data_IF_311091574035
#
_entry.id   IF_311091574035
#
_cell.length_a   1.000
_cell.length_b   1.000
_cell.length_c   1.000
_cell.angle_alpha   90.00
_cell.angle_beta   90.00
_cell.angle_gamma   90.00
#
_symmetry.space_group_name_H-M   'P 1'
#
loop_
_entity.id
_entity.type
_entity.pdbx_description
1 polymer ?
#
# COMPACT_ATOMS: atom_id res chain seq x y z
N UNK A 1 -29.37 18.62 20.49
CA UNK A 1 -30.46 17.43 20.34
C UNK A 1 -30.28 17.12 19.18
N UNK A 2 -30.53 15.35 19.22
CA UNK A 2 -30.33 14.62 18.38
C UNK A 2 -31.26 14.41 17.71
N UNK A 3 -31.46 14.71 15.70
CA UNK A 3 -32.50 14.69 14.80
C UNK A 3 -32.55 12.66 14.69
N UNK A 4 -33.70 12.54 15.02
CA UNK A 4 -33.95 11.09 14.00
C UNK A 4 -34.31 11.21 12.78
N UNK A 5 -32.93 10.39 11.43
CA UNK A 5 -33.80 9.99 10.17
C UNK A 5 -34.31 8.54 10.24
N UNK A 6 -35.21 8.47 9.31
CA UNK A 6 -35.75 7.38 8.65
C UNK A 6 -35.14 6.13 8.48
N UNK A 7 -34.12 6.19 8.88
CA UNK A 7 -33.14 4.76 8.53
C UNK A 7 -32.49 4.21 9.61
N UNK A 8 -31.84 2.91 9.73
CA UNK A 8 -31.54 2.35 10.59
C UNK A 8 -30.16 2.86 11.33
N UNK A 9 -29.97 4.19 11.37
CA UNK A 9 -28.71 4.87 11.79
C UNK A 9 -29.50 6.44 12.67
N UNK A 10 -28.11 6.75 13.63
CA UNK A 10 -28.43 7.64 15.07
C UNK A 10 -27.46 9.30 14.12
N UNK A 11 -28.09 9.97 14.28
CA UNK A 11 -27.73 11.78 14.13
C UNK A 11 -27.04 12.07 15.29
N UNK A 12 -25.92 12.04 15.83
CA UNK A 12 -25.00 12.43 17.07
C UNK A 12 -24.27 14.03 16.73
N UNK A 13 -24.86 14.91 16.88
CA UNK A 13 -24.57 16.35 16.74
C UNK A 13 -23.69 17.26 17.99
N UNK A 14 -22.79 17.75 17.62
CA UNK A 14 -22.02 18.82 18.43
C UNK A 14 -22.49 19.89 18.75
N UNK A 15 -21.95 20.79 20.25
CA UNK A 15 -22.39 22.21 20.13
C UNK A 15 -21.86 23.40 18.80
N UNK A 16 -22.49 23.73 18.39
CA UNK A 16 -21.75 24.74 17.07
C UNK A 16 -21.83 26.34 17.47
N UNK A 17 -20.82 27.06 17.26
CA UNK A 17 -20.75 28.19 17.58
C UNK A 17 -21.75 29.19 16.87
N UNK A 18 -22.57 30.37 17.43
CA UNK A 18 -23.59 30.68 17.46
C UNK A 18 -24.58 31.30 15.86
N UNK A 19 -23.50 30.66 14.97
CA UNK A 19 -23.76 30.70 13.25
C UNK A 19 -24.00 29.51 12.50
N UNK A 20 -23.89 28.49 13.73
CA UNK A 20 -23.98 27.22 12.55
C UNK A 20 -24.79 26.32 13.32
N UNK A 21 -25.51 25.29 12.74
CA UNK A 21 -26.37 24.34 13.00
C UNK A 21 -25.56 23.42 13.78
N UNK A 22 -26.45 22.64 14.35
CA UNK A 22 -25.35 21.04 15.09
C UNK A 22 -24.45 20.28 13.98
N UNK A 23 -23.37 20.14 14.44
CA UNK A 23 -22.48 19.59 13.12
C UNK A 23 -22.83 17.90 13.73
N UNK A 24 -22.95 17.03 13.12
CA UNK A 24 -22.65 15.76 12.85
C UNK A 24 -21.99 15.01 12.80
N UNK A 25 -21.52 14.12 14.65
CA UNK A 25 -19.78 13.72 14.12
C UNK A 25 -19.92 12.53 14.20
N UNK A 26 -20.99 11.55 14.51
CA UNK A 26 -20.82 9.83 14.56
C UNK A 26 -21.91 9.51 13.74
N UNK A 27 -22.20 8.57 13.37
CA UNK A 27 -23.38 7.50 13.01
C UNK A 27 -23.41 6.43 13.07
N UNK A 28 -24.07 5.82 14.43
CA UNK A 28 -24.16 4.30 14.75
C UNK A 28 -25.62 3.47 14.06
N UNK A 29 -25.10 2.53 13.46
CA UNK A 29 -26.11 1.13 12.94
C UNK A 29 -26.60 0.33 14.45
N UNK A 30 -27.52 1.15 14.72
CA UNK A 30 -28.49 -0.01 15.48
C UNK A 30 -29.62 -1.03 15.20
N UNK A 31 -29.89 -1.47 14.19
CA UNK A 31 -30.55 -2.52 13.89
C UNK A 31 -30.38 -2.25 12.14
N UNK A 32 -29.79 -3.30 11.71
CA UNK A 32 -29.97 -2.99 10.10
C UNK A 32 -31.00 -3.31 9.30
N UNK A 33 -31.80 -2.57 8.91
CA UNK A 33 -32.59 -2.23 8.07
C UNK A 33 -33.84 -1.80 8.62
N UNK A 34 -34.11 -2.11 9.65
CA UNK A 34 -35.14 -1.58 10.15
C UNK A 34 -35.04 -0.23 10.61
N UNK A 35 -36.36 0.69 11.03
CA UNK A 35 -37.01 1.68 11.16
C UNK A 35 -36.74 1.84 13.19
N UNK A 36 -36.03 3.05 13.47
CA UNK A 36 -35.83 3.38 14.56
C UNK A 36 -37.36 4.19 14.92
N UNK A 37 -37.98 3.58 15.93
CA UNK A 37 -38.81 4.24 17.17
C UNK A 37 -38.78 5.54 17.33
N UNK A 38 -39.55 6.52 17.40
CA UNK A 38 -39.39 7.55 18.26
C UNK A 38 -39.05 7.60 19.50
N UNK A 39 -39.36 6.45 20.39
CA UNK A 39 -39.13 6.50 21.70
C UNK A 39 -37.76 6.49 22.26
N UNK A 40 -36.89 7.20 22.89
CA UNK A 40 -35.65 6.79 23.46
C UNK A 40 -35.73 7.71 24.39
N UNK A 41 -34.77 6.73 25.45
CA UNK A 41 -35.05 6.75 26.30
C UNK A 41 -33.22 6.82 27.33
N UNK A 42 -33.05 7.69 27.95
CA UNK A 42 -31.34 7.74 28.82
C UNK A 42 -31.53 6.97 29.80
N UNK A 43 -30.41 6.24 30.28
CA UNK A 43 -30.42 5.74 31.61
C UNK A 43 -30.34 6.83 32.42
N UNK A 44 -30.50 6.33 33.88
CA UNK A 44 -30.40 7.33 34.66
C UNK A 44 -29.10 8.50 34.64
N UNK A 45 -28.00 7.35 34.81
CA UNK A 45 -26.71 8.17 34.78
C UNK A 45 -26.65 8.62 33.52
N UNK A 46 -26.76 8.65 32.69
CA UNK A 46 -26.83 8.90 31.02
C UNK A 46 -25.74 8.43 30.18
N UNK A 47 -25.25 7.20 31.15
CA UNK A 47 -24.26 6.81 30.28
C UNK A 47 -24.55 5.82 28.86
N UNK A 48 -25.88 5.41 28.68
CA UNK A 48 -26.50 4.69 27.82
C UNK A 48 -27.62 5.64 27.16
N UNK A 49 -28.11 5.15 26.17
CA UNK A 49 -29.66 5.84 25.25
C UNK A 49 -30.26 4.07 25.33
N UNK A 50 -31.32 4.10 25.62
CA UNK A 50 -32.09 3.06 24.89
C UNK A 50 -33.09 3.42 23.91
N UNK A 51 -32.98 2.45 22.79
CA UNK A 51 -33.51 3.00 21.52
C UNK A 51 -34.49 1.26 21.01
N UNK A 52 -35.65 1.67 20.37
CA UNK A 52 -36.21 0.61 20.37
C UNK A 52 -36.30 0.37 18.62
N UNK A 53 -36.33 -0.50 18.33
CA UNK A 53 -36.96 -0.66 16.46
C UNK A 53 -38.60 -1.98 16.89
N UNK A 54 -38.78 -2.18 15.44
CA UNK A 54 -40.07 -3.01 15.48
C UNK A 54 -39.91 -4.17 16.25
N UNK A 55 -39.43 -5.13 16.66
CA UNK A 55 -38.28 -6.09 17.78
C UNK A 55 -37.59 -6.16 18.58
N UNK A 56 -36.96 -5.38 18.56
CA UNK A 56 -35.73 -5.07 19.32
C UNK A 56 -35.34 -3.88 20.25
N UNK A 57 -35.09 -4.18 21.19
CA UNK A 57 -34.43 -3.05 22.26
C UNK A 57 -32.86 -2.76 22.26
N UNK A 58 -32.40 -1.86 21.78
CA UNK A 58 -30.87 -2.04 21.75
C UNK A 58 -30.40 -0.72 22.88
N UNK A 59 -28.97 -1.13 23.97
CA UNK A 59 -29.04 -0.33 24.48
C UNK A 59 -27.40 0.27 24.05
N UNK A 60 -27.43 1.05 23.68
CA UNK A 60 -25.95 2.09 23.00
C UNK A 60 -25.15 3.02 23.84
N UNK A 61 -23.86 3.22 24.16
CA UNK A 61 -23.56 4.03 25.20
C UNK A 61 -23.65 4.90 24.58
N UNK A 62 -23.52 6.23 25.21
CA UNK A 62 -23.62 7.95 24.89
C UNK A 62 -22.21 7.84 24.06
N UNK A 63 -21.26 7.56 24.40
CA UNK A 63 -19.65 7.71 23.83
C UNK A 63 -19.16 6.37 23.62
N UNK A 64 -18.10 6.74 22.70
CA UNK A 64 -16.75 5.04 22.92
C UNK A 64 -15.64 5.80 21.91
N UNK A 65 -15.12 6.71 23.28
CA UNK A 65 -14.04 7.41 22.98
C UNK A 65 -12.59 6.22 22.97
N UNK A 66 -12.96 5.57 23.06
CA UNK A 66 -11.92 4.44 23.09
C UNK A 66 -11.63 3.90 21.96
N UNK A 67 -12.84 3.76 20.99
CA UNK A 67 -12.44 3.35 19.68
C UNK A 67 -11.34 4.15 18.80
N UNK A 68 -10.87 5.51 19.32
CA UNK A 68 -9.82 6.36 19.24
C UNK A 68 -8.51 6.25 19.73
N UNK A 69 -7.86 5.40 18.51
CA UNK A 69 -6.34 4.94 19.65
C UNK A 69 -5.62 5.90 19.17
N UNK A 70 -5.61 6.92 19.02
CA UNK A 70 -4.44 8.15 18.72
C UNK A 70 -5.13 9.55 18.98
N UNK A 71 -3.98 10.64 19.36
CA UNK A 71 -4.72 11.83 20.02
C UNK A 71 -5.31 12.85 18.32
N UNK A 72 -5.33 12.69 17.27
CA UNK A 72 -5.38 12.96 15.85
C UNK A 72 -7.05 12.55 16.20
N UNK A 73 -7.05 11.73 16.19
CA UNK A 73 -8.23 10.71 15.82
C UNK A 73 -9.53 11.11 16.95
N UNK A 74 -8.77 11.23 18.20
CA UNK A 74 -9.79 11.16 19.13
C UNK A 74 -9.83 12.98 19.30
N UNK A 75 -9.32 13.97 18.90
CA UNK A 75 -9.35 15.15 19.10
C UNK A 75 -10.08 15.73 17.40
N UNK A 76 -9.68 15.40 16.31
CA UNK A 76 -10.42 15.29 15.11
C UNK A 76 -11.54 14.85 15.00
N UNK A 77 -12.32 13.77 15.60
CA UNK A 77 -13.62 13.09 16.08
C UNK A 77 -14.58 13.90 15.90
N UNK A 78 -14.56 15.44 16.69
CA UNK A 78 -15.56 16.65 17.60
C UNK A 78 -16.45 15.64 18.29
N UNK A 79 -16.40 14.53 18.59
CA UNK A 79 -17.20 13.88 19.79
C UNK A 79 -17.01 14.66 20.69
N UNK A 80 -17.80 15.64 21.50
CA UNK A 80 -17.48 16.27 22.95
C UNK A 80 -17.58 15.73 23.88
N UNK A 81 -17.82 14.34 24.13
CA UNK A 81 -17.56 13.48 25.19
C UNK A 81 -16.01 13.19 25.15
N UNK A 82 -15.05 13.76 24.18
CA UNK A 82 -14.05 12.74 24.24
C UNK A 82 -12.78 13.32 23.94
N UNK A 83 -11.84 13.15 25.08
CA UNK A 83 -10.82 13.78 25.31
C UNK A 83 -9.19 12.96 25.36
N UNK A 84 -8.21 13.62 24.95
CA UNK A 84 -6.98 12.87 24.93
C UNK A 84 -5.96 13.34 26.30
N UNK A 85 -5.94 11.81 26.90
CA UNK A 85 -5.35 11.42 28.57
C UNK A 85 -3.63 11.22 27.93
N UNK A 86 -2.77 12.34 27.99
CA UNK A 86 -1.40 12.33 27.60
C UNK A 86 -0.47 11.57 28.34
N UNK A 87 -1.09 11.60 29.75
CA UNK A 87 -0.91 10.33 30.73
C UNK A 87 -0.94 8.62 29.96
N UNK A 88 -2.07 8.31 29.86
CA UNK A 88 -2.49 7.23 29.86
C UNK A 88 -2.46 6.79 28.24
N UNK A 89 -1.96 7.72 27.46
CA UNK A 89 -1.79 7.51 25.76
C UNK A 89 -3.20 7.40 25.26
N UNK A 90 -4.50 7.47 25.73
CA UNK A 90 -5.58 6.95 25.42
C UNK A 90 -6.86 8.16 25.34
N UNK A 91 -7.43 8.05 24.25
CA UNK A 91 -8.70 8.68 24.04
C UNK A 91 -9.83 8.09 25.15
N UNK A 92 -9.67 9.16 26.03
CA UNK A 92 -10.94 8.72 27.44
C UNK A 92 -12.28 9.62 27.52
N UNK A 93 -12.95 9.44 28.18
CA UNK A 93 -14.34 10.22 28.47
C UNK A 93 -14.03 11.48 29.33
N UNK A 94 -14.39 12.75 28.91
CA UNK A 94 -13.71 13.81 29.71
C UNK A 94 -14.67 14.27 30.48
N UNK A 95 -13.64 14.06 31.63
CA UNK A 95 -13.89 14.28 33.28
C UNK A 95 -13.20 15.35 33.43
N UNK A 96 -13.67 16.59 34.59
CA UNK A 96 -13.33 17.60 34.90
C UNK A 96 -12.32 17.13 35.74
N UNK A 97 -11.52 16.04 36.25
CA UNK A 97 -10.39 15.61 37.49
C UNK A 97 -9.59 15.92 36.37
N UNK A 98 -9.47 15.37 34.93
CA UNK A 98 -8.27 14.92 34.37
C UNK A 98 -7.48 16.22 33.66
N UNK A 99 -6.21 16.74 33.34
CA UNK A 99 -5.67 17.32 32.65
C UNK A 99 -5.91 16.78 31.36
N UNK A 100 -6.73 17.19 30.48
CA UNK A 100 -7.06 16.53 28.91
C UNK A 100 -6.76 17.80 28.01
N UNK A 101 -6.20 17.31 26.90
CA UNK A 101 -5.76 18.37 25.78
C UNK A 101 -6.90 18.62 25.08
N UNK A 102 -7.30 19.63 24.79
CA UNK A 102 -8.50 19.61 24.29
C UNK A 102 -8.85 20.30 22.68
N UNK A 103 -7.48 20.62 22.58
CA UNK A 103 -6.81 21.19 21.35
C UNK A 103 -6.21 20.31 20.48
N UNK A 104 -6.43 20.48 19.27
CA UNK A 104 -4.96 19.10 18.26
C UNK A 104 -3.68 20.07 18.42
N UNK A 105 -3.77 21.05 18.13
CA UNK A 105 -2.20 21.55 18.53
C UNK A 105 -1.88 21.68 19.91
N UNK A 106 -1.87 20.54 20.78
CA UNK A 106 -1.39 19.93 21.98
C UNK A 106 -0.87 18.72 21.60
N UNK A 107 -1.24 17.75 20.38
CA UNK A 107 -0.98 16.86 20.31
C UNK A 107 0.77 16.47 20.02
N UNK A 108 0.93 15.46 20.83
CA UNK A 108 2.53 15.22 20.47
C UNK A 108 2.70 15.31 18.88
N UNK A 109 3.09 15.35 18.05
CA UNK A 109 3.72 14.92 16.68
C UNK A 109 5.09 15.24 16.51
N UNK A 110 5.31 13.87 15.54
CA UNK A 110 6.54 13.65 15.17
C UNK A 110 6.82 13.24 13.45
N UNK A 111 7.88 13.83 13.03
CA UNK A 111 7.61 14.14 11.31
C UNK A 111 9.38 13.58 11.62
N UNK A 112 9.48 12.64 10.81
CA UNK A 112 11.02 12.01 10.07
C UNK A 112 10.94 12.93 8.46
N UNK A 113 12.33 12.97 8.49
CA UNK A 113 13.63 13.60 6.87
C UNK A 113 14.52 12.77 6.71
N UNK A 114 14.20 11.86 5.85
CA UNK A 114 13.48 11.04 4.81
C UNK A 114 12.64 10.58 5.57
N UNK A 115 11.60 10.36 4.97
CA UNK A 115 10.80 9.17 5.84
C UNK A 115 10.79 7.86 5.22
N UNK A 116 11.11 7.97 4.27
CA UNK A 116 11.43 6.74 3.86
C UNK A 116 12.97 6.20 3.22
N UNK A 117 13.41 5.39 2.64
CA UNK A 117 14.83 4.51 2.46
C UNK A 117 15.06 3.37 1.88
N UNK A 118 16.04 3.21 0.55
CA UNK A 118 16.36 1.88 0.13
C UNK A 118 16.51 1.02 0.64
N UNK A 119 16.41 -0.38 0.89
CA UNK A 119 16.98 -1.77 1.56
C UNK A 119 18.52 -1.68 0.92
N UNK A 120 19.31 -1.45 -0.03
CA UNK A 120 20.46 -1.17 -0.29
C UNK A 120 20.99 0.06 0.29
N UNK A 121 20.27 1.13 0.88
CA UNK A 121 20.77 2.08 1.60
C UNK A 121 22.01 1.72 2.68
N UNK A 122 23.32 2.58 2.69
CA UNK A 122 23.75 2.28 4.03
C UNK A 122 23.14 3.40 5.14
N UNK A 123 23.67 2.96 6.30
CA UNK A 123 23.41 4.19 7.62
C UNK A 123 23.54 5.37 7.23
N UNK A 124 22.34 6.32 6.88
CA UNK A 124 21.58 7.33 6.62
C UNK A 124 21.23 8.51 8.33
N UNK A 125 21.81 9.62 8.36
CA UNK A 125 21.40 10.65 9.49
C UNK A 125 20.14 10.94 9.41
N UNK A 126 18.82 10.73 9.82
CA UNK A 126 17.36 11.28 9.97
C UNK A 126 17.66 12.33 10.29
N UNK A 127 16.41 13.14 10.37
CA UNK A 127 15.84 13.99 10.94
C UNK A 127 14.67 14.42 11.52
N UNK A 128 14.63 13.85 12.85
CA UNK A 128 13.42 13.80 13.52
C UNK A 128 12.76 14.67 13.68
N UNK A 129 11.62 15.83 13.61
CA UNK A 129 11.16 16.92 14.36
C UNK A 129 10.14 16.18 15.25
N UNK A 130 10.23 16.87 16.55
CA UNK A 130 8.88 16.33 17.41
C UNK A 130 8.36 17.89 17.99
N UNK A 131 7.02 18.15 18.14
CA UNK A 131 6.69 19.02 18.25
C UNK A 131 5.46 18.52 19.65
N UNK A 132 5.28 19.68 20.12
CA UNK A 132 4.52 19.47 21.61
C UNK A 132 4.98 18.45 23.04
N UNK A 133 5.86 18.06 23.29
CA UNK A 133 6.97 16.82 24.05
C UNK A 133 7.94 17.92 25.06
N UNK A 134 7.57 17.48 26.30
CA UNK A 134 8.59 17.90 27.47
C UNK A 134 9.97 18.32 27.21
N UNK A 135 11.23 18.72 27.82
CA UNK A 135 11.85 18.63 27.82
C UNK A 135 12.88 17.63 27.24
N UNK A 136 13.60 17.88 25.97
CA UNK A 136 13.91 16.21 25.72
C UNK A 136 15.72 16.12 26.20
N UNK A 137 16.39 17.56 27.05
CA UNK A 137 17.72 17.75 27.43
C UNK A 137 18.25 16.68 28.35
N UNK A 138 17.54 15.63 28.42
CA UNK A 138 18.04 14.72 29.48
C UNK A 138 18.68 13.58 28.04
N UNK A 139 18.10 13.82 26.96
CA UNK A 139 19.05 13.29 25.59
C UNK A 139 17.53 12.15 25.25
N UNK A 140 17.69 11.57 24.26
CA UNK A 140 16.65 10.66 23.64
C UNK A 140 17.38 9.48 22.58
N UNK A 141 17.00 8.53 22.43
CA UNK A 141 17.58 7.26 21.82
C UNK A 141 16.28 7.02 20.79
N UNK A 142 16.48 7.18 19.39
CA UNK A 142 15.59 6.39 18.23
C UNK A 142 16.02 5.22 18.04
N UNK A 143 14.76 4.36 18.51
CA UNK A 143 14.47 2.72 18.02
C UNK A 143 13.80 2.69 17.68
N UNK A 144 14.43 1.67 16.33
CA UNK A 144 14.10 1.13 15.17
C UNK A 144 13.39 -0.52 15.62
N UNK A 145 11.69 -0.26 15.69
CA UNK A 145 11.15 -1.18 16.04
C UNK A 145 11.76 -2.54 17.04
N UNK A 146 12.41 -3.43 16.77
CA UNK A 146 13.48 -4.85 17.24
C UNK A 146 14.89 -4.46 16.34
N UNK A 147 15.09 -4.02 15.65
CA UNK A 147 16.22 -4.22 14.72
C UNK A 147 17.64 -3.39 15.37
N UNK A 148 17.45 -2.18 15.74
CA UNK A 148 18.40 -1.69 16.10
C UNK A 148 17.96 -0.35 17.29
N UNK A 149 18.91 -0.02 18.31
CA UNK A 149 19.02 1.27 18.80
C UNK A 149 20.36 2.61 18.40
N UNK A 150 19.82 3.86 18.01
CA UNK A 150 20.52 4.77 18.03
C UNK A 150 20.48 5.84 18.79
N UNK A 151 22.15 6.53 19.11
CA UNK A 151 21.70 7.31 20.42
C UNK A 151 21.09 8.83 19.21
N UNK A 152 20.13 9.99 19.42
CA UNK A 152 19.73 10.94 19.30
C UNK A 152 20.74 11.90 19.33
N UNK A 153 20.75 12.92 19.28
CA UNK A 153 21.33 14.06 19.03
C UNK A 153 20.24 14.96 19.07
N UNK A 154 20.03 16.05 20.47
CA UNK A 154 18.56 16.63 20.17
C UNK A 154 19.19 18.25 20.19
N UNK A 155 18.59 18.79 18.78
CA UNK A 155 18.81 20.00 18.36
C UNK A 155 17.58 21.06 18.96
N UNK A 156 18.07 22.56 18.87
CA UNK A 156 17.13 23.51 18.97
C UNK A 156 15.77 23.30 18.43
N UNK A 157 14.81 23.23 18.93
CA UNK A 157 13.19 22.82 18.73
C UNK A 157 12.68 21.80 18.58
N UNK A 158 13.28 21.18 18.93
CA UNK A 158 13.00 19.79 19.37
C UNK A 158 13.22 18.90 17.81
N UNK A 159 14.11 18.99 17.24
CA UNK A 159 14.66 18.56 16.73
C UNK A 159 15.74 17.62 16.83
N UNK A 160 15.64 16.23 16.46
CA UNK A 160 16.74 14.94 16.49
C UNK A 160 16.82 14.44 15.97
N UNK A 161 18.56 14.67 15.82
CA UNK A 161 19.27 13.64 14.61
C UNK A 161 19.56 12.58 15.13
N UNK A 162 19.61 11.12 14.41
CA UNK A 162 19.65 10.03 14.37
C UNK A 162 20.42 9.27 12.78
N UNK A 163 20.52 8.12 13.52
CA UNK A 163 21.48 7.52 12.70
C UNK A 163 20.48 6.09 12.25
N UNK A 164 20.48 6.06 10.78
CA UNK A 164 19.41 4.88 10.67
C UNK A 164 20.36 3.14 10.55
N UNK A 165 19.61 2.10 10.64
CA UNK A 165 20.21 1.28 10.51
C UNK A 165 20.22 1.01 8.62
N UNK A 166 21.30 0.02 8.48
CA UNK A 166 21.37 -0.53 7.74
C UNK A 166 20.79 -1.90 7.49
N UNK A 167 20.02 -1.95 6.64
CA UNK A 167 19.45 -3.32 6.31
C UNK A 167 20.53 -4.36 4.93
N UNK A 168 21.19 -3.64 4.73
CA UNK A 168 22.43 -4.56 3.75
C UNK A 168 23.02 -5.45 4.78
N UNK A 169 23.32 -5.67 5.78
CA UNK A 169 23.71 -6.56 6.84
C UNK A 169 22.91 -7.58 7.62
N UNK A 170 21.76 -7.15 7.70
CA UNK A 170 20.57 -7.85 8.20
C UNK A 170 19.52 -8.97 6.88
N UNK A 171 20.32 -9.40 5.90
CA UNK A 171 19.29 -10.39 5.06
C UNK A 171 18.34 -10.76 5.30
N UNK A 172 17.93 -11.58 6.58
CA UNK A 172 17.12 -12.53 6.44
C UNK A 172 15.50 -11.88 7.04
N UNK A 173 15.64 -10.31 7.28
CA UNK A 173 14.89 -9.36 7.63
C UNK A 173 14.10 -8.71 5.97
N UNK A 174 15.06 -8.92 5.00
CA UNK A 174 14.54 -8.53 3.59
C UNK A 174 13.88 -9.44 2.78
N UNK A 175 13.67 -10.72 3.19
CA UNK A 175 12.96 -11.49 2.32
C UNK A 175 11.36 -11.95 2.56
N UNK A 176 10.77 -11.92 1.64
CA UNK A 176 9.43 -12.03 1.96
C UNK A 176 8.75 -11.10 2.32
N UNK A 177 9.16 -9.40 2.13
CA UNK A 177 8.02 -8.05 2.31
C UNK A 177 7.80 -7.50 1.18
N UNK A 178 8.34 -8.47 -0.26
CA UNK A 178 7.67 -7.39 -1.31
C UNK A 178 8.54 -6.52 -2.03
N UNK A 179 7.57 -5.07 -2.31
CA UNK A 179 8.55 -3.92 -2.63
C UNK A 179 8.88 -2.89 -1.37
N UNK A 180 8.31 -3.27 -0.50
CA UNK A 180 7.93 -2.71 0.91
C UNK A 180 7.86 -2.80 2.04
N UNK A 181 9.21 -2.43 3.08
CA UNK A 181 8.49 -2.44 4.21
C UNK A 181 8.57 -1.41 5.49
N UNK A 182 7.42 -1.80 6.27
CA UNK A 182 7.44 -0.68 7.33
C UNK A 182 7.71 -0.72 8.73
N UNK A 183 8.35 0.24 8.95
CA UNK A 183 9.10 -0.15 10.17
C UNK A 183 8.44 0.94 11.12
N UNK A 184 8.58 0.96 12.93
CA UNK A 184 8.18 1.29 13.76
C UNK A 184 9.15 2.19 14.19
N UNK A 185 9.21 3.19 13.96
CA UNK A 185 10.43 4.31 14.61
C UNK A 185 9.86 4.85 15.64
N UNK A 186 10.25 4.64 16.50
CA UNK A 186 10.19 5.17 18.36
C UNK A 186 10.93 5.93 18.78
N UNK A 187 10.40 7.24 19.63
CA UNK A 187 11.80 7.91 20.10
C UNK A 187 11.34 7.42 21.66
N UNK A 188 12.58 7.59 22.54
CA UNK A 188 12.31 6.47 23.89
C UNK A 188 13.63 8.00 24.62
N UNK A 189 12.91 8.24 25.96
CA UNK A 189 13.78 8.99 26.54
C UNK A 189 14.64 8.57 27.19
N UNK A 190 15.98 9.11 27.30
CA UNK A 190 16.75 8.64 28.58
C UNK A 190 16.45 8.94 30.21
N UNK A 191 15.74 10.02 29.96
CA UNK A 191 15.61 10.21 32.08
C UNK A 191 14.51 8.88 32.51
N UNK A 192 13.35 8.77 31.65
CA UNK A 192 12.45 7.51 31.82
C UNK A 192 12.47 6.28 31.65
N UNK A 193 12.90 6.05 30.42
CA UNK A 193 13.67 4.74 29.72
C UNK A 193 12.62 4.14 28.80
N UNK A 194 11.38 5.00 28.64
CA UNK A 194 9.96 4.73 28.16
C UNK A 194 9.93 5.62 26.70
N UNK A 195 9.33 4.33 25.84
CA UNK A 195 8.75 5.02 24.09
C UNK A 195 7.63 6.22 24.66
N UNK A 196 7.52 7.18 24.37
CA UNK A 196 6.75 8.46 24.36
C UNK A 196 6.08 8.40 23.31
N UNK A 197 6.50 8.51 21.60
CA UNK A 197 6.03 8.60 20.20
C UNK A 197 6.63 7.63 19.42
N UNK A 198 6.11 7.26 18.78
CA UNK A 198 5.99 6.33 16.89
C UNK A 198 5.63 6.53 15.73
N UNK A 199 6.50 6.47 15.47
CA UNK A 199 5.92 7.01 13.68
C UNK A 199 6.31 5.31 12.45
N UNK A 200 5.71 5.52 11.16
CA UNK A 200 6.21 5.01 10.57
C UNK A 200 6.88 4.87 9.27
N UNK A 201 9.05 4.45 9.20
CA UNK A 201 9.53 4.52 9.07
C UNK A 201 9.46 3.07 7.65
N UNK A 202 9.92 4.28 6.24
CA UNK A 202 9.66 2.96 5.02
C UNK A 202 10.85 2.55 4.38
N UNK A 203 11.25 1.20 4.25
CA UNK A 203 12.46 0.78 3.58
C UNK A 203 11.92 0.00 2.35
N UNK A 204 12.32 0.47 1.11
CA UNK A 204 11.77 -0.32 -0.26
C UNK A 204 12.57 -0.43 -0.83
N UNK A 205 12.30 -1.64 -1.54
CA UNK A 205 13.28 -2.50 -2.36
C UNK A 205 12.53 -2.64 -3.61
N UNK A 206 14.07 -1.81 -4.90
CA UNK A 206 13.37 -1.63 -6.03
C UNK A 206 13.18 -3.16 -6.93
N UNK A 207 14.18 -3.82 -6.78
CA UNK A 207 14.78 -4.90 -7.16
C UNK A 207 13.72 -6.12 -7.17
N UNK A 208 12.74 -6.15 -6.24
CA UNK A 208 11.76 -6.79 -6.67
C UNK A 208 10.91 -6.82 -7.82
N UNK A 209 10.60 -5.45 -8.25
CA UNK A 209 10.05 -5.38 -9.27
C UNK A 209 10.72 -5.73 -10.82
N UNK A 210 9.85 -6.51 -11.23
CA UNK A 210 10.13 -7.51 -12.70
C UNK A 210 9.64 -6.54 -13.38
N UNK A 211 9.12 -5.46 -13.97
CA UNK A 211 8.70 -5.11 -14.86
C UNK A 211 8.41 -3.34 -14.80
N UNK A 212 9.03 -3.12 -16.03
CA UNK A 212 9.34 -1.25 -16.03
C UNK A 212 7.82 -0.80 -15.82
N UNK A 213 6.75 -1.11 -16.05
CA UNK A 213 5.43 -0.80 -15.67
C UNK A 213 5.84 -0.57 -14.52
N UNK A 214 5.73 -1.10 -13.64
CA UNK A 214 5.55 -1.65 -11.89
C UNK A 214 6.87 -1.01 -11.50
N UNK A 215 7.90 -0.88 -12.24
CA UNK A 215 9.03 -0.12 -11.64
C UNK A 215 8.64 1.28 -11.15
N UNK A 216 8.44 1.88 -12.52
CA UNK A 216 8.03 3.29 -12.83
C UNK A 216 6.57 3.85 -12.03
N UNK A 217 5.77 3.01 -12.22
CA UNK A 217 4.67 3.01 -11.24
C UNK A 217 4.63 3.26 -9.95
N UNK A 218 5.93 2.94 -8.77
CA UNK A 218 5.88 2.75 -7.83
C UNK A 218 6.46 3.95 -6.64
N UNK A 219 5.20 4.34 -5.63
CA UNK A 219 5.57 5.54 -4.98
C UNK A 219 6.98 5.77 -4.68
N UNK A 220 7.71 4.72 -4.43
CA UNK A 220 9.61 5.08 -4.33
C UNK A 220 10.36 5.30 -5.44
N UNK A 221 11.67 5.73 -4.79
CA UNK A 221 12.50 6.58 -5.80
C UNK A 221 13.03 5.50 -7.05
N UNK A 222 12.58 4.66 -7.42
CA UNK A 222 13.03 3.31 -8.47
C UNK A 222 12.94 4.34 -10.09
N UNK A 223 14.25 3.45 -10.53
CA UNK A 223 14.27 3.83 -11.88
C UNK A 223 13.83 2.18 -12.74
N UNK A 224 13.64 2.08 -14.02
CA UNK A 224 14.00 1.29 -15.27
C UNK A 224 15.09 1.55 -15.89
N UNK A 225 16.04 0.13 -15.65
CA UNK A 225 17.43 -0.33 -16.31
C UNK A 225 16.72 -0.65 -17.98
N UNK A 226 16.62 0.20 -19.19
CA UNK A 226 15.78 -0.91 -20.25
C UNK A 226 16.51 -2.28 -20.98
N UNK A 227 18.11 -1.65 -20.75
CA UNK A 227 19.23 -2.76 -21.02
C UNK A 227 19.46 -3.83 -20.44
N UNK A 228 19.07 -3.55 -19.28
CA UNK A 228 19.51 -4.17 -18.03
C UNK A 228 18.60 -5.17 -17.71
N UNK A 229 17.38 -5.24 -17.62
CA UNK A 229 15.47 -5.39 -17.28
C UNK A 229 15.56 -5.81 -15.92
N UNK A 230 16.50 -4.75 -15.24
CA UNK A 230 15.96 -4.51 -13.56
C UNK A 230 15.90 -3.08 -13.28
N UNK A 231 14.78 -3.02 -12.05
CA UNK A 231 14.09 -2.29 -12.02
C UNK A 231 15.79 -2.06 -10.36
N UNK A 232 15.80 -0.98 -10.27
CA UNK A 232 17.05 -0.09 -9.15
C UNK A 232 16.50 1.56 -8.81
N UNK A 233 17.49 1.61 -7.11
CA UNK A 233 17.19 3.04 -7.19
C UNK A 233 18.69 3.79 -7.60
N UNK A 234 19.83 2.89 -7.80
CA UNK A 234 20.79 3.53 -8.16
C UNK A 234 20.95 3.61 -9.62
N UNK A 235 20.93 4.59 -10.07
CA UNK A 235 21.43 5.12 -11.72
C UNK A 235 22.59 4.41 -11.99
N UNK A 236 23.45 4.59 -11.41
CA UNK A 236 24.98 4.24 -11.61
C UNK A 236 25.09 2.02 -12.30
N UNK A 237 23.74 1.86 -11.61
CA UNK A 237 23.78 0.29 -12.23
C UNK A 237 23.56 -0.12 -13.47
N UNK A 238 22.76 1.21 -14.16
CA UNK A 238 21.87 1.33 -15.70
C UNK A 238 23.20 1.64 -16.55
N UNK A 239 23.39 0.64 -17.53
CA UNK A 239 25.00 0.69 -18.09
C UNK A 239 24.83 1.71 -18.97
N UNK A 240 23.59 2.48 -19.29
CA UNK A 240 23.71 3.38 -20.38
C UNK A 240 22.73 4.58 -19.99
N UNK A 241 22.93 5.86 -20.21
CA UNK A 241 21.78 7.03 -19.71
C UNK A 241 20.71 7.01 -20.54
N UNK A 242 20.46 6.63 -21.97
CA UNK A 242 19.35 6.56 -22.53
C UNK A 242 18.96 5.09 -22.73
N UNK A 243 19.24 4.39 -21.40
CA UNK A 243 18.57 3.53 -21.23
C UNK A 243 17.00 3.62 -19.88
N UNK A 244 17.60 4.29 -18.79
CA UNK A 244 16.93 4.80 -18.29
C UNK A 244 15.84 5.45 -18.05
N UNK A 245 14.29 4.61 -17.29
CA UNK A 245 12.90 5.24 -17.39
C UNK A 245 12.89 5.39 -15.95
N UNK A 246 11.68 6.35 -15.92
CA UNK A 246 11.43 7.24 -14.47
C UNK A 246 10.37 8.16 -14.82
N UNK A 247 9.52 7.49 -13.71
CA UNK A 247 8.05 8.41 -13.65
C UNK A 247 8.49 10.05 -14.16
N UNK A 248 7.54 10.69 -14.85
CA UNK A 248 7.59 11.91 -15.54
C UNK A 248 7.43 13.00 -15.09
N UNK A 249 7.18 12.39 -13.28
CA UNK A 249 6.54 13.40 -12.00
C UNK A 249 7.60 13.86 -11.13
N UNK A 250 8.69 13.08 -11.59
CA UNK A 250 9.62 12.92 -10.37
C UNK A 250 10.95 13.49 -10.65
N UNK A 251 11.23 14.42 -11.99
CA UNK A 251 12.33 14.85 -12.71
C UNK A 251 12.72 16.45 -11.36
N UNK A 252 13.69 16.59 -10.55
CA UNK A 252 13.96 17.48 -10.26
C UNK A 252 14.20 18.53 -11.11
N UNK A 253 13.39 19.42 -10.68
CA UNK A 253 14.04 21.44 -11.82
C UNK A 253 14.97 22.14 -10.89
N UNK A 254 16.10 21.28 -11.00
CA UNK A 254 17.69 22.21 -10.67
C UNK A 254 18.97 21.38 -11.09
N UNK A 255 18.93 22.63 -12.92
CA UNK A 255 19.87 23.19 -13.42
C UNK A 255 19.57 23.52 -14.73
N UNK A 256 19.15 24.90 -14.95
CA UNK A 256 19.58 25.51 -16.41
C UNK A 256 19.35 27.11 -16.01
N UNK A 257 20.74 27.70 -15.56
CA UNK A 257 21.45 28.58 -15.34
C UNK A 257 22.65 28.95 -16.91
N UNK A 258 21.99 29.12 -17.75
CA UNK A 258 22.89 29.45 -19.21
C UNK A 258 22.49 29.21 -20.57
N UNK A 259 21.74 29.99 -21.58
CA UNK A 259 21.43 30.66 -22.74
C UNK A 259 22.32 29.86 -23.78
N UNK A 260 22.10 28.96 -23.74
CA UNK A 260 22.47 28.65 -25.63
C UNK A 260 21.58 27.50 -26.44
N UNK A 261 20.92 27.82 -27.58
CA UNK A 261 20.00 27.31 -28.74
C UNK A 261 19.22 25.82 -27.92
N UNK A 262 18.03 25.66 -29.33
CA UNK A 262 16.89 25.45 -28.95
C UNK A 262 17.51 23.61 -29.16
N UNK A 263 17.57 22.93 -28.48
CA UNK A 263 16.60 21.46 -28.20
C UNK A 263 15.75 21.35 -27.57
N UNK A 264 14.55 20.75 -27.68
CA UNK A 264 13.44 20.16 -27.07
C UNK A 264 14.20 19.46 -26.18
N UNK A 265 13.77 19.08 -25.22
CA UNK A 265 13.73 17.94 -24.00
C UNK A 265 13.26 16.87 -25.20
N UNK A 266 14.23 15.22 -25.41
CA UNK A 266 13.71 14.29 -25.69
C UNK A 266 12.34 14.16 -25.05
N UNK A 267 11.58 13.21 -24.86
CA UNK A 267 10.69 12.30 -24.13
C UNK A 267 11.45 11.36 -23.78
N UNK A 268 11.23 11.15 -22.52
CA UNK A 268 11.96 10.17 -21.79
C UNK A 268 11.12 8.74 -22.33
N UNK A 269 12.20 7.68 -22.47
CA UNK A 269 12.22 6.71 -22.83
C UNK A 269 10.83 6.02 -22.26
N UNK A 270 9.27 5.62 -23.08
CA UNK A 270 8.13 5.29 -22.32
C UNK A 270 8.85 3.21 -22.21
N UNK A 271 8.07 2.98 -21.28
CA UNK A 271 7.57 1.44 -21.03
C UNK A 271 7.08 0.81 -22.31
N UNK A 272 7.78 0.19 -22.74
CA UNK A 272 7.18 -0.90 -23.66
C UNK A 272 6.23 -1.88 -23.07
N UNK A 273 4.71 -1.50 -23.90
CA UNK A 273 3.76 -1.82 -23.97
C UNK A 273 3.99 -3.61 -24.27
N UNK A 274 3.47 -4.33 -23.17
CA UNK A 274 3.74 -5.85 -23.98
C UNK A 274 3.63 -6.39 -25.55
N UNK A 275 3.70 -6.68 -26.40
CA UNK A 275 3.64 -7.45 -27.41
C UNK A 275 2.23 -7.44 -28.00
N UNK A 276 1.58 -6.51 -28.60
CA UNK A 276 0.09 -7.21 -29.06
C UNK A 276 0.39 -8.19 -29.56
N UNK A 277 -0.91 -9.60 -29.45
CA UNK A 277 -1.12 -10.86 -30.16
C UNK A 277 -1.06 -10.60 -31.87
N UNK A 278 -0.04 -10.89 -32.54
CA UNK A 278 0.27 -10.61 -33.97
C UNK A 278 -1.47 -10.72 -34.60
N UNK A 279 -1.85 -9.64 -35.64
CA UNK A 279 -3.13 -9.28 -36.73
C UNK A 279 -3.13 -11.24 -37.17
N UNK A 280 -4.60 -11.48 -37.07
CA UNK A 280 -4.63 -12.46 -37.41
C UNK A 280 -4.80 -12.47 -38.73
N UNK A 281 -4.07 -13.48 -39.43
CA UNK A 281 -3.61 -14.14 -40.98
C UNK A 281 -4.62 -13.96 -41.56
N UNK A 282 -4.27 -12.93 -42.74
CA UNK A 282 -5.09 -12.87 -43.97
C UNK A 282 -5.83 -14.51 -44.72
N UNK A 283 -7.13 -14.65 -44.99
CA UNK A 283 -7.56 -15.64 -45.58
C UNK A 283 -6.74 -16.20 -46.57
N UNK A 284 -7.18 -17.57 -46.79
CA UNK A 284 -6.19 -17.69 -48.01
C UNK A 284 -6.52 -17.33 -49.49
N UNK A 285 -6.11 -17.11 -50.38
CA UNK A 285 -6.79 -16.56 -51.77
C UNK A 285 -7.32 -17.81 -52.73
N UNK A 286 -8.43 -18.22 -53.31
CA UNK A 286 -9.55 -19.11 -53.82
C UNK A 286 -8.35 -19.54 -55.00
N UNK A 287 -8.60 -20.80 -55.59
CA UNK A 287 -8.01 -21.36 -56.55
C UNK A 287 -8.57 -20.88 -58.05
N UNK A 288 -7.37 -20.80 -58.80
CA UNK A 288 -7.64 -20.78 -60.12
C UNK A 288 -8.45 -21.55 -60.58
N UNK A 289 -8.97 -21.63 -62.30
CA UNK A 289 -9.46 -22.50 -62.64
C UNK A 289 -8.57 -22.83 -63.98
N UNK A 290 -9.20 -24.38 -64.39
CA UNK A 290 -8.60 -25.55 -65.06
C UNK A 290 -7.93 -25.02 -66.67
N UNK A 291 -6.96 -25.25 -67.17
CA UNK A 291 -6.34 -24.95 -68.43
C UNK A 291 -6.24 -26.71 -69.30
N UNK A 292 -6.59 -26.54 -70.81
CA UNK A 292 -6.57 -27.89 -70.93
C UNK A 292 -5.29 -28.18 -72.33
N UNK A 293 -5.12 -29.44 -71.92
CA UNK A 293 -4.56 -30.42 -72.63
C UNK A 293 -3.59 -30.29 -73.48
N UNK A 294 -2.30 -31.36 -73.71
CA UNK A 294 -1.37 -31.62 -74.50
C UNK A 294 -1.24 -32.20 -75.60
N UNK A 295 0.10 -31.87 -76.35
CA UNK A 295 0.70 -33.02 -77.33
C UNK A 295 1.80 -33.60 -76.86
N UNK A 296 1.63 -34.77 -77.54
CA UNK A 296 3.03 -35.95 -77.29
C UNK A 296 3.95 -35.76 -77.49
N UNK A 297 5.06 -37.06 -77.52
CA UNK A 297 6.73 -36.65 -77.40
C UNK A 297 7.41 -37.09 -78.27
N UNK A 298 8.53 -36.88 -78.46
CA UNK A 298 9.89 -36.99 -79.19
C UNK A 298 10.84 -38.41 -78.60
N UNK A 299 11.49 -38.95 -78.74
CA UNK A 299 12.40 -39.98 -78.32
C UNK A 299 13.25 -40.07 -77.72
N UNK A 300 14.05 -40.89 -76.84
CA UNK A 300 15.22 -40.61 -75.86
C UNK A 300 15.97 -40.84 -76.79
N UNK A 301 17.75 -40.33 -76.47
CA UNK A 301 18.82 -41.47 -76.17
C UNK A 301 19.60 -41.26 -74.79
N UNK A 302 20.45 -41.97 -74.87
CA UNK A 302 21.53 -42.71 -73.46
C UNK A 302 22.29 -42.13 -72.60
N UNK A 303 22.49 -41.73 -71.45
CA UNK A 303 24.02 -42.04 -70.99
C UNK A 303 24.22 -40.91 -70.36
N UNK A 304 23.86 -40.85 -68.70
CA UNK A 304 24.86 -40.54 -67.73
C UNK A 304 24.18 -40.57 -66.67
N UNK A 305 25.28 -40.98 -65.09
CA UNK A 305 24.98 -41.47 -64.66
C UNK A 305 23.91 -41.51 -63.34
N UNK A 306 23.62 -42.30 -62.60
CA UNK A 306 22.32 -41.81 -61.06
C UNK A 306 23.50 -41.54 -60.00
N UNK A 307 22.80 -40.75 -59.16
CA UNK A 307 23.34 -40.16 -57.95
C UNK A 307 22.32 -41.33 -56.98
N UNK A 308 23.30 -40.66 -55.89
CA UNK A 308 22.10 -41.83 -54.50
C UNK A 308 20.44 -41.12 -54.02
N UNK A 309 20.11 -42.09 -53.01
CA UNK A 309 18.89 -41.98 -52.64
C UNK A 309 19.21 -40.38 -51.75
N UNK A 310 17.22 -39.98 -51.72
CA UNK A 310 17.36 -38.79 -50.57
C UNK A 310 17.41 -38.80 -48.64
N UNK A 311 17.98 -38.23 -48.42
CA UNK A 311 18.18 -38.30 -47.25
C UNK A 311 16.31 -38.14 -46.18
N UNK A 312 16.47 -38.72 -45.17
CA UNK A 312 14.72 -38.78 -44.62
C UNK A 312 14.22 -37.62 -43.76
N UNK A 313 13.04 -37.25 -43.85
CA UNK A 313 12.46 -36.21 -43.40
C UNK A 313 13.04 -36.08 -41.52
N UNK A 314 13.18 -34.44 -41.03
CA UNK A 314 13.04 -34.32 -39.83
C UNK A 314 12.02 -34.54 -38.92
N UNK A 315 12.01 -34.92 -37.77
CA UNK A 315 10.93 -35.97 -36.65
C UNK A 315 10.14 -34.45 -36.66
N UNK A 316 8.38 -35.18 -36.07
CA UNK A 316 8.00 -34.95 -35.68
C UNK A 316 7.94 -34.14 -34.39
N UNK A 317 7.34 -32.92 -34.20
CA UNK A 317 7.13 -32.04 -32.87
C UNK A 317 6.84 -33.18 -31.58
N UNK A 318 7.39 -32.83 -30.25
CA UNK A 318 7.31 -33.86 -29.07
C UNK A 318 5.32 -33.44 -28.36
N UNK A 319 4.85 -34.85 -27.94
CA UNK A 319 3.54 -34.78 -27.28
C UNK A 319 3.56 -33.70 -25.95
N UNK A 320 1.94 -33.25 -26.03
CA UNK A 320 1.63 -32.42 -24.41
C UNK A 320 1.92 -33.03 -23.33
N UNK A 321 2.54 -32.11 -22.03
CA UNK A 321 2.48 -32.67 -20.94
C UNK A 321 0.98 -32.84 -20.56
N UNK A 322 0.92 -33.78 -19.95
CA UNK A 322 -0.23 -34.34 -18.61
C UNK A 322 -0.82 -33.18 -18.19
N UNK A 323 -2.22 -33.28 -18.13
CA UNK A 323 -2.92 -32.02 -16.60
C UNK A 323 -3.39 -32.55 -15.62
N UNK A 324 -2.98 -31.41 -14.68
CA UNK A 324 -3.30 -32.34 -13.50
C UNK A 324 -4.74 -32.64 -12.58
N UNK A 325 -4.46 -33.38 -12.03
CA UNK A 325 -5.84 -34.15 -11.13
C UNK A 325 -6.84 -33.87 -10.81
N UNK A 326 -7.96 -33.28 -10.42
CA UNK A 326 -9.31 -32.78 -10.40
C UNK A 326 -9.36 -33.48 -8.46
N UNK A 327 -10.12 -32.69 -8.06
CA UNK A 327 -10.80 -33.05 -6.58
C UNK A 327 -12.03 -34.01 -7.08
N UNK A 328 -12.23 -34.63 -5.40
CA UNK A 328 -13.55 -35.65 -5.93
C UNK A 328 -14.58 -35.32 -5.47
N UNK A 329 -15.63 -35.81 -5.92
CA UNK A 329 -17.48 -35.63 -5.44
C UNK A 329 -17.35 -35.86 -4.31
N UNK A 330 -18.34 -34.78 -3.77
CA UNK A 330 -19.27 -35.03 -2.50
C UNK A 330 -20.39 -35.59 -2.78
N UNK A 331 -20.02 -36.83 -2.19
CA UNK A 331 -21.89 -37.81 -2.14
C UNK A 331 -22.99 -37.67 -0.35
N UNK A 332 -23.73 -37.20 -0.74
CA UNK A 332 -24.57 -37.24 0.77
C UNK A 332 -25.76 -38.14 0.15
N UNK A 333 -25.72 -38.84 0.88
CA UNK A 333 -26.78 -39.24 1.76
C UNK A 333 -26.96 -40.76 2.45
N UNK A 334 -27.53 -40.37 4.15
CA UNK A 334 -28.74 -41.26 4.53
C UNK A 334 -28.49 -43.04 5.18
N UNK A 335 -29.01 -42.54 6.01
CA UNK A 335 -29.48 -43.91 7.28
C UNK A 335 -28.52 -44.38 7.65
N UNK A 336 -28.67 -45.13 9.26
CA UNK A 336 -29.53 -44.87 10.21
C UNK A 336 -29.04 -45.63 11.39
N UNK A 337 -29.06 -45.25 12.74
CA UNK A 337 -29.80 -46.18 14.00
C UNK A 337 -28.42 -47.14 14.57
N UNK A 338 -28.06 -46.69 15.81
CA UNK A 338 -28.41 -47.85 17.12
C UNK A 338 -27.22 -48.40 17.77
N UNK A 339 -26.91 -48.11 19.25
CA UNK A 339 -26.94 -49.00 20.00
C UNK A 339 -25.35 -49.84 20.59
N UNK A 340 -25.01 -49.41 21.83
CA UNK A 340 -24.76 -50.33 23.09
C UNK A 340 -22.70 -50.12 22.96
N UNK A 341 -22.43 -49.90 23.66
CA UNK A 341 -22.20 -49.79 25.28
C UNK A 341 -21.56 -48.59 25.83
#
# INVERSE_FOLDING_TARGET
>A
MRNVTADSWIRVDGIPPPSQSALLYETVTVDEGKPILRDMVFSPDYQYIYMLSDKQVSRLPVESCSQDTTCKTCLGSGDPHCGWCSRQEACEKWTESQHFNTELDHCVDISVTPNNMSVTSTSTQLSVKVVNVPSLSAGVTCVFEELTESPGEVLAKGQVLCMSPSLRDVPSLTQGYGDKRVLKLSLKSKETGHKFITTDFIYYNCSVLQSCTSCVSNPFPCNWCKYRHICTNNLAECSFQEGRVSSVERQPAAERAGPTRHSLPQPAPACPSLPQPPPACPSLPQPAPASPSLPQPAPVSPSMPQPPPACPSLPQSPPACPSLPQPPPAWSNLLASQFHD
#
